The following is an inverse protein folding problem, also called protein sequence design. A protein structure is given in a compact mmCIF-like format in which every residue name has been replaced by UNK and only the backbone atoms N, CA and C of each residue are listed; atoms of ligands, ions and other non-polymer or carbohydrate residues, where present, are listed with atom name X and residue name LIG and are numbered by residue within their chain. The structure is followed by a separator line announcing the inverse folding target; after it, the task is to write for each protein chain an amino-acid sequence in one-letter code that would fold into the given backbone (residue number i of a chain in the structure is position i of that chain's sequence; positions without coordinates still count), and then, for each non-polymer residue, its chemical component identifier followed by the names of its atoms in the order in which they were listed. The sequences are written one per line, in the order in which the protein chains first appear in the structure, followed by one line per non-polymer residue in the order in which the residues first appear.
data_IF_796425050083
#
_entry.id   IF_796425050083
#
_cell.length_a   1.000
_cell.length_b   1.000
_cell.length_c   1.000
_cell.angle_alpha   90.00
_cell.angle_beta   90.00
_cell.angle_gamma   90.00
#
_symmetry.space_group_name_H-M   'P 1'
#
loop_
_entity.id
_entity.type
_entity.pdbx_description
1 polymer ?
#
# COMPACT_ATOMS: atom_id res chain seq x y z
N UNK A 1 54.00 -14.92 -3.80
CA UNK A 1 53.41 -14.45 -4.85
C UNK A 1 53.52 -12.49 -4.45
N UNK A 2 52.77 -11.93 -3.87
CA UNK A 2 52.36 -10.62 -2.87
C UNK A 2 53.56 -9.79 -3.00
N UNK A 3 54.45 -10.16 -1.78
CA UNK A 3 55.55 -9.92 -0.96
C UNK A 3 56.59 -9.78 -1.73
N UNK A 4 56.85 -10.24 -3.41
CA UNK A 4 58.05 -10.45 -4.36
C UNK A 4 57.42 -9.52 -5.16
N UNK A 5 56.60 -8.54 -5.07
CA UNK A 5 55.56 -7.34 -5.56
C UNK A 5 55.64 -5.96 -4.84
N UNK A 6 56.29 -6.17 -3.89
CA UNK A 6 56.81 -5.40 -3.06
C UNK A 6 55.49 -4.81 -2.18
N UNK A 7 54.56 -5.50 -2.28
CA UNK A 7 53.03 -5.22 -1.18
C UNK A 7 52.97 -5.84 -0.27
N UNK A 8 52.68 -5.20 0.60
CA UNK A 8 52.15 -5.41 2.11
C UNK A 8 51.11 -5.20 2.50
N UNK A 9 50.61 -6.03 3.54
CA UNK A 9 48.91 -6.08 3.32
C UNK A 9 49.17 -5.93 5.47
N UNK A 10 48.33 -5.06 5.84
CA UNK A 10 48.85 -4.39 7.08
C UNK A 10 47.43 -5.92 7.56
N UNK A 11 47.62 -6.41 8.63
CA UNK A 11 46.65 -7.63 9.74
C UNK A 11 45.70 -6.89 9.82
N UNK A 12 45.71 -5.48 10.23
CA UNK A 12 44.57 -4.80 11.41
C UNK A 12 43.77 -3.90 10.44
N UNK A 13 42.77 -3.67 10.80
CA UNK A 13 41.94 -2.66 9.54
C UNK A 13 42.38 -1.11 10.01
N UNK A 14 42.24 -0.46 8.83
CA UNK A 14 42.65 1.24 9.20
C UNK A 14 41.35 1.46 9.45
N UNK A 15 42.06 2.36 11.14
CA UNK A 15 41.60 3.36 11.91
C UNK A 15 40.78 4.33 11.25
N UNK A 16 39.54 4.71 11.31
CA UNK A 16 39.39 6.02 10.82
C UNK A 16 37.85 6.88 12.09
N UNK A 17 37.89 8.19 12.12
CA UNK A 17 37.27 9.00 12.96
C UNK A 17 35.90 8.99 12.89
N UNK A 18 35.69 8.32 13.22
CA UNK A 18 33.66 8.46 12.77
C UNK A 18 33.12 9.46 14.07
N UNK A 19 32.24 10.08 13.30
CA UNK A 19 31.18 10.91 14.17
C UNK A 19 29.30 10.81 13.80
N UNK A 20 28.83 10.33 15.42
CA UNK A 20 27.46 9.98 15.46
C UNK A 20 26.68 11.37 14.99
N UNK A 21 25.90 11.39 14.01
CA UNK A 21 24.89 12.48 13.83
C UNK A 21 23.88 12.49 14.84
N UNK A 22 23.61 13.50 15.21
CA UNK A 22 22.58 13.87 15.94
C UNK A 22 20.86 13.43 14.75
N UNK A 23 20.10 13.07 15.04
CA UNK A 23 19.23 12.34 14.37
C UNK A 23 18.18 13.51 13.99
N UNK A 24 17.54 13.57 12.96
CA UNK A 24 16.80 15.13 12.55
C UNK A 24 15.19 14.69 13.30
N UNK A 25 14.75 16.17 13.85
CA UNK A 25 13.77 15.94 14.19
C UNK A 25 12.58 15.93 13.13
N UNK A 26 11.67 15.15 13.13
CA UNK A 26 10.51 15.11 12.24
C UNK A 26 9.55 15.31 12.50
N UNK A 27 8.50 15.93 12.05
CA UNK A 27 7.52 16.73 12.18
C UNK A 27 6.26 15.93 11.99
N UNK A 28 4.97 16.01 12.27
CA UNK A 28 3.62 14.79 12.53
C UNK A 28 2.30 15.99 12.25
N UNK A 29 1.25 15.99 11.63
CA UNK A 29 -0.13 16.86 12.12
C UNK A 29 0.35 17.42 13.23
N UNK A 30 -0.66 18.76 13.49
CA UNK A 30 -0.94 19.14 14.67
C UNK A 30 0.23 19.65 15.13
N UNK A 31 1.38 19.62 14.79
CA UNK A 31 2.71 20.42 14.53
C UNK A 31 3.65 19.36 16.01
N UNK A 32 3.12 18.31 15.83
CA UNK A 32 3.55 16.76 16.64
C UNK A 32 5.11 16.46 16.24
N UNK A 33 5.57 16.70 17.08
CA UNK A 33 7.17 16.32 17.10
C UNK A 33 7.27 14.68 17.17
N UNK A 34 7.91 13.48 16.22
CA UNK A 34 8.66 12.76 16.11
C UNK A 34 9.82 12.51 16.52
N UNK A 35 10.54 11.80 17.53
CA UNK A 35 12.05 11.93 17.47
C UNK A 35 12.20 10.52 17.35
N UNK A 36 13.79 10.07 16.36
CA UNK A 36 13.72 8.52 15.70
C UNK A 36 14.50 8.22 17.02
N UNK A 37 14.69 7.44 17.46
CA UNK A 37 15.49 6.04 18.17
C UNK A 37 16.15 5.26 17.06
N UNK A 38 17.85 5.31 17.49
CA UNK A 38 18.33 4.18 16.51
C UNK A 38 17.83 4.06 15.16
N UNK A 39 17.77 5.07 14.37
CA UNK A 39 16.90 5.49 13.29
C UNK A 39 15.96 4.75 12.99
N UNK A 40 15.14 4.75 13.50
CA UNK A 40 13.16 4.23 13.86
C UNK A 40 13.08 5.18 14.49
N UNK A 41 11.37 5.14 13.74
CA UNK A 41 10.35 6.23 14.30
C UNK A 41 9.25 5.19 14.43
N UNK A 42 8.02 5.75 15.32
CA UNK A 42 6.34 5.26 15.17
C UNK A 42 5.89 6.62 14.83
N UNK A 43 4.40 5.88 13.83
CA UNK A 43 3.84 6.81 13.70
C UNK A 43 2.44 6.93 14.56
N UNK A 44 2.33 5.93 15.44
CA UNK A 44 1.49 5.56 16.28
C UNK A 44 0.51 6.85 16.86
N UNK A 45 -0.57 6.74 17.19
CA UNK A 45 -1.06 7.84 17.32
C UNK A 45 -0.75 9.59 16.83
N UNK A 46 -0.54 9.09 15.67
CA UNK A 46 -0.22 10.64 14.62
C UNK A 46 -1.30 10.82 13.65
N UNK A 47 -1.05 11.94 13.37
CA UNK A 47 -2.08 12.32 11.98
C UNK A 47 -0.46 12.93 11.36
N UNK A 48 -1.34 12.97 9.63
CA UNK A 48 -0.14 13.44 8.76
C UNK A 48 -0.06 14.81 8.75
N UNK A 49 1.16 15.77 8.23
CA UNK A 49 0.93 17.09 7.98
C UNK A 49 -0.15 17.90 7.46
N UNK A 50 -0.03 16.74 6.15
CA UNK A 50 -0.82 17.45 5.05
C UNK A 50 -1.81 15.76 4.94
N UNK A 51 -2.90 15.80 5.25
CA UNK A 51 -3.96 14.87 4.61
C UNK A 51 -4.52 15.17 3.65
N UNK A 52 -4.37 14.20 2.73
CA UNK A 52 -5.30 14.12 1.51
C UNK A 52 -6.77 13.59 1.87
N UNK A 53 -8.08 14.40 1.21
CA UNK A 53 -8.70 13.66 1.02
C UNK A 53 -9.24 12.30 0.09
N UNK A 54 -9.85 11.02 0.90
CA UNK A 54 -10.35 10.30 -0.53
C UNK A 54 -11.86 10.23 -0.15
N UNK A 55 -12.33 11.22 -1.55
CA UNK A 55 -13.65 10.80 -2.34
C UNK A 55 -13.51 9.94 -3.34
N UNK A 56 -14.67 9.92 -3.54
CA UNK A 56 -14.82 8.83 -4.64
C UNK A 56 -14.31 7.36 -4.84
N UNK A 57 -14.14 6.26 -4.20
CA UNK A 57 -13.46 5.28 -4.57
C UNK A 57 -14.69 3.84 -4.29
N UNK A 58 -13.69 3.00 -4.84
CA UNK A 58 -14.63 1.77 -4.92
C UNK A 58 -13.74 0.55 -3.95
N UNK A 59 -14.15 -0.80 -3.77
CA UNK A 59 -13.70 -1.76 -3.45
C UNK A 59 -13.95 -3.34 -4.19
N UNK A 60 -12.82 -3.38 -4.97
CA UNK A 60 -12.74 -4.70 -5.40
C UNK A 60 -12.77 -5.99 -4.94
N UNK A 61 -13.58 -7.52 -4.53
CA UNK A 61 -12.96 -8.37 -4.22
C UNK A 61 -12.72 -9.77 -5.10
N UNK A 62 -11.65 -10.23 -5.20
CA UNK A 62 -11.23 -11.50 -5.96
C UNK A 62 -11.11 -12.51 -4.70
N UNK A 63 -11.05 -12.40 -3.62
CA UNK A 63 -11.17 -13.18 -2.70
C UNK A 63 -12.64 -13.55 -1.86
N UNK A 64 -12.89 -14.75 -2.01
CA UNK A 64 -13.92 -15.27 -0.82
C UNK A 64 -13.80 -15.45 0.23
N UNK A 65 -12.65 -14.98 0.98
CA UNK A 65 -12.29 -15.52 2.52
C UNK A 65 -12.48 -14.28 3.07
N UNK A 66 -12.84 -13.24 2.99
CA UNK A 66 -12.54 -11.74 3.92
C UNK A 66 -13.79 -11.48 3.49
N UNK A 67 -14.38 -10.29 4.46
CA UNK A 67 -15.52 -9.84 4.72
C UNK A 67 -15.06 -8.22 4.04
N UNK A 68 -14.82 -7.75 2.78
CA UNK A 68 -14.84 -6.90 2.34
C UNK A 68 -15.27 -5.66 3.43
N UNK A 69 -16.50 -5.88 3.70
CA UNK A 69 -17.10 -4.60 4.09
C UNK A 69 -16.39 -4.10 5.69
N UNK A 70 -15.89 -5.36 6.02
CA UNK A 70 -15.38 -4.98 7.64
C UNK A 70 -14.05 -4.21 7.66
N UNK A 71 -13.37 -5.00 6.14
CA UNK A 71 -12.29 -4.20 5.37
C UNK A 71 -12.40 -3.16 5.43
N UNK A 72 -13.21 -2.57 4.76
CA UNK A 72 -13.76 -1.25 4.31
C UNK A 72 -14.00 0.23 5.21
N UNK A 73 -14.58 -0.66 6.25
CA UNK A 73 -14.71 -0.16 7.84
C UNK A 73 -13.78 0.29 8.59
N UNK A 74 -12.45 -0.74 8.46
CA UNK A 74 -10.99 -0.55 9.41
C UNK A 74 -10.68 0.35 8.88
N UNK A 75 -10.66 0.50 7.28
CA UNK A 75 -9.79 1.36 6.53
C UNK A 75 -10.40 2.75 6.68
N UNK A 76 -11.33 3.22 6.45
CA UNK A 76 -12.15 4.38 6.88
C UNK A 76 -11.66 5.27 8.62
N UNK A 77 -11.77 3.61 9.74
CA UNK A 77 -11.23 4.14 10.57
C UNK A 77 -9.88 4.68 10.90
N UNK A 78 -9.24 3.61 10.06
CA UNK A 78 -7.75 3.94 10.32
C UNK A 78 -7.17 5.44 9.89
N UNK A 79 -7.91 5.68 8.52
CA UNK A 79 -7.57 6.92 7.56
C UNK A 79 -8.31 7.96 8.31
N UNK A 80 -9.17 7.43 9.24
CA UNK A 80 -9.55 9.38 10.16
C UNK A 80 -8.63 9.32 11.57
N UNK A 81 -8.19 8.21 11.93
CA UNK A 81 -6.99 8.39 13.19
C UNK A 81 -6.01 8.65 12.48
N UNK A 82 -5.91 8.73 10.70
CA UNK A 82 -4.50 9.34 10.69
C UNK A 82 -4.61 10.82 10.16
N UNK A 83 -6.03 11.03 10.40
CA UNK A 83 -6.61 12.54 9.96
C UNK A 83 -6.57 12.67 8.65
N UNK A 84 -7.11 11.65 7.92
CA UNK A 84 -7.55 11.28 6.41
C UNK A 84 -8.85 11.39 6.41
N UNK A 85 -9.57 12.17 5.86
CA UNK A 85 -11.10 11.96 5.63
C UNK A 85 -11.17 10.60 4.32
N UNK A 86 -11.55 9.85 4.56
CA UNK A 86 -12.22 8.74 4.06
C UNK A 86 -13.75 8.31 3.51
N UNK A 87 -14.22 8.74 2.90
CA UNK A 87 -15.48 8.86 2.40
C UNK A 87 -16.33 7.51 2.61
N UNK A 88 -17.75 7.10 2.35
CA UNK A 88 -17.52 5.72 2.23
C UNK A 88 -17.50 5.36 0.54
N UNK A 89 -17.12 4.14 0.65
CA UNK A 89 -17.27 3.86 -0.59
C UNK A 89 -17.98 3.78 -1.40
N UNK A 90 -18.11 3.79 -2.42
CA UNK A 90 -19.18 4.07 -3.64
C UNK A 90 -20.18 2.83 -3.46
N UNK A 91 -19.08 1.86 -4.04
CA UNK A 91 -19.62 0.35 -4.29
C UNK A 91 -18.78 -0.83 -3.90
N UNK A 92 -19.22 -1.72 -3.47
CA UNK A 92 -17.98 -3.10 -3.17
C UNK A 92 -18.51 -3.73 -3.81
N UNK A 93 -17.57 -4.25 -5.07
CA UNK A 93 -17.59 -5.52 -5.66
C UNK A 93 -16.60 -6.95 -5.80
N UNK A 94 -17.82 -7.68 -5.64
CA UNK A 94 -17.39 -9.07 -5.12
C UNK A 94 -17.32 -9.68 -6.44
N UNK A 95 -16.35 -10.82 -6.62
CA UNK A 95 -16.02 -11.71 -7.74
C UNK A 95 -17.43 -12.87 -7.41
N UNK A 96 -18.11 -13.29 -7.95
CA UNK A 96 -19.09 -14.09 -8.12
C UNK A 96 -18.50 -15.42 -8.13
N UNK A 97 -18.93 -16.69 -7.49
CA UNK A 97 -18.67 -18.57 -7.75
C UNK A 97 -18.74 -18.67 -9.18
N UNK A 98 -20.04 -18.03 -9.75
CA UNK A 98 -20.06 -18.33 -11.49
C UNK A 98 -18.84 -17.70 -12.16
N UNK A 99 -17.87 -16.34 -11.60
CA UNK A 99 -17.08 -16.01 -12.63
C UNK A 99 -15.42 -17.01 -12.73
N UNK A 100 -16.19 -18.20 -11.75
CA UNK A 100 -14.63 -18.81 -11.16
C UNK A 100 -15.20 -20.38 -12.29
N UNK A 101 -16.10 -20.07 -13.22
CA UNK A 101 -15.89 -21.26 -14.09
C UNK A 101 -14.57 -21.84 -14.89
N UNK A 102 -14.36 -22.94 -15.04
CA UNK A 102 -12.86 -24.08 -15.46
C UNK A 102 -12.07 -22.82 -16.62
N UNK A 103 -12.92 -22.10 -17.30
CA UNK A 103 -11.82 -21.63 -18.46
C UNK A 103 -11.27 -19.91 -17.91
N UNK A 104 -11.68 -19.49 -16.82
CA UNK A 104 -11.32 -17.83 -15.91
C UNK A 104 -10.17 -17.89 -16.27
N UNK A 105 -9.27 -17.66 -17.15
CA UNK A 105 -7.77 -17.12 -16.93
C UNK A 105 -8.17 -15.71 -15.93
N UNK A 106 -6.99 -15.35 -15.49
CA UNK A 106 -6.41 -14.20 -15.07
C UNK A 106 -7.04 -12.79 -15.26
N UNK A 107 -7.01 -12.61 -17.02
CA UNK A 107 -7.83 -11.81 -17.89
C UNK A 107 -8.83 -11.84 -17.46
N UNK A 108 -9.78 -13.08 -18.13
CA UNK A 108 -11.00 -12.52 -18.40
C UNK A 108 -11.61 -12.30 -17.05
N UNK A 109 -10.94 -12.73 -15.66
CA UNK A 109 -11.62 -12.63 -14.00
C UNK A 109 -11.50 -10.92 -13.97
N UNK A 110 -10.04 -9.95 -14.74
CA UNK A 110 -9.96 -8.74 -14.59
C UNK A 110 -10.80 -8.24 -15.25
N UNK A 111 -11.11 -8.27 -16.24
CA UNK A 111 -12.54 -7.99 -17.59
C UNK A 111 -13.55 -7.55 -17.09
N UNK A 112 -14.21 -8.77 -16.76
CA UNK A 112 -15.44 -8.77 -16.45
C UNK A 112 -15.77 -7.82 -14.95
N UNK A 113 -14.73 -7.63 -14.01
CA UNK A 113 -14.70 -7.10 -12.90
C UNK A 113 -14.78 -5.64 -13.29
N UNK A 114 -14.16 -5.19 -14.32
CA UNK A 114 -13.72 -3.87 -14.81
C UNK A 114 -14.75 -3.49 -15.56
N UNK A 115 -15.76 -4.22 -16.75
CA UNK A 115 -16.97 -4.37 -16.70
C UNK A 115 -17.97 -3.97 -15.90
N UNK A 116 -18.01 -4.40 -14.79
CA UNK A 116 -18.59 -3.80 -13.64
C UNK A 116 -18.63 -2.68 -13.12
N UNK A 117 -17.58 -2.56 -13.01
CA UNK A 117 -16.96 -1.07 -12.22
C UNK A 117 -17.53 0.09 -13.36
N UNK A 118 -17.09 -0.50 -14.53
CA UNK A 118 -17.65 0.67 -15.60
C UNK A 118 -19.37 0.87 -15.88
N UNK A 119 -20.15 -0.04 -15.73
CA UNK A 119 -21.21 -0.15 -15.96
C UNK A 119 -22.09 0.56 -14.56
N UNK A 120 -21.71 -0.36 -13.31
CA UNK A 120 -22.03 0.30 -12.47
C UNK A 120 -21.36 1.84 -11.64
N UNK A 121 -20.33 2.59 -12.05
CA UNK A 121 -20.04 3.57 -11.66
C UNK A 121 -20.08 4.75 -12.75
N UNK A 122 -20.86 5.80 -12.62
CA UNK A 122 -21.08 7.07 -13.43
C UNK A 122 -19.65 7.75 -14.01
N UNK A 123 -18.35 7.85 -12.82
CA UNK A 123 -17.19 7.81 -13.15
C UNK A 123 -16.47 7.11 -12.29
N UNK A 124 -15.44 6.79 -13.15
CA UNK A 124 -13.93 5.75 -13.25
C UNK A 124 -13.93 6.88 -11.33
N UNK A 125 -13.32 6.06 -10.24
CA UNK A 125 -12.79 6.10 -8.93
C UNK A 125 -11.81 6.83 -8.89
N UNK A 126 -11.28 7.75 -8.06
CA UNK A 126 -9.60 8.14 -8.06
C UNK A 126 -8.70 7.38 -6.84
N UNK A 127 -9.59 6.15 -6.15
CA UNK A 127 -9.13 5.05 -5.39
C UNK A 127 -9.72 4.00 -5.69
N UNK A 128 -8.96 2.56 -6.06
CA UNK A 128 -9.58 1.24 -6.08
C UNK A 128 -8.65 0.44 -5.17
N UNK A 129 -9.93 0.05 -3.90
CA UNK A 129 -8.72 -0.96 -2.76
C UNK A 129 -9.57 -2.21 -3.75
N UNK A 130 -8.03 -3.43 -3.79
CA UNK A 130 -8.31 -4.59 -4.53
C UNK A 130 -7.80 -5.40 -3.31
N UNK A 131 -9.00 -6.97 -3.24
CA UNK A 131 -8.49 -7.84 -2.04
C UNK A 131 -8.10 -8.92 -3.34
N UNK A 132 -6.95 -9.76 -3.17
CA UNK A 132 -6.66 -11.04 -4.09
C UNK A 132 -6.55 -11.66 -2.98
N UNK A 133 -6.64 -13.05 -3.77
CA UNK A 133 -7.13 -14.20 -3.21
C UNK A 133 -5.63 -15.05 -2.44
N UNK A 134 -4.48 -14.70 -3.13
CA UNK A 134 -2.92 -15.24 -2.89
C UNK A 134 -2.43 -14.22 -2.35
N UNK A 135 -1.18 -14.52 -1.81
CA UNK A 135 -0.05 -13.55 -1.16
C UNK A 135 1.10 -13.83 -2.23
N UNK A 136 1.31 -12.79 -2.88
CA UNK A 136 2.79 -12.81 -4.03
C UNK A 136 2.33 -13.82 -4.98
N UNK A 137 2.86 -12.87 -6.28
CA UNK A 137 2.60 -13.84 -7.42
C UNK A 137 1.00 -14.55 -7.85
N UNK A 138 0.46 -13.41 -7.75
CA UNK A 138 -1.10 -13.88 -7.98
C UNK A 138 -1.25 -12.85 -9.96
N UNK A 139 -1.52 -14.28 -10.48
CA UNK A 139 -1.79 -13.47 -12.13
C UNK A 139 -2.95 -12.03 -12.25
N UNK A 140 -3.69 -12.38 -11.62
CA UNK A 140 -4.29 -11.20 -11.01
C UNK A 140 -3.81 -9.74 -11.22
N UNK A 141 -3.00 -9.75 -10.56
CA UNK A 141 -1.66 -8.72 -9.64
C UNK A 141 -1.64 -7.96 -10.97
N UNK A 142 -0.69 -8.99 -11.75
CA UNK A 142 0.10 -8.15 -13.07
C UNK A 142 -1.04 -7.92 -14.10
N UNK A 143 -2.35 -8.38 -14.32
CA UNK A 143 -3.30 -8.13 -15.13
C UNK A 143 -4.17 -6.78 -14.73
N UNK A 144 -4.13 -6.79 -13.12
CA UNK A 144 -4.90 -5.10 -12.89
C UNK A 144 -3.96 -4.44 -13.14
N UNK A 145 -2.66 -4.50 -13.27
CA UNK A 145 -1.45 -2.69 -13.74
C UNK A 145 -1.96 -2.26 -14.54
N UNK A 146 -1.84 -3.37 -15.63
CA UNK A 146 -2.14 -2.57 -17.43
C UNK A 146 -3.66 -1.78 -17.05
N UNK A 147 -4.47 -2.32 -17.09
CA UNK A 147 -5.67 -1.37 -16.98
C UNK A 147 -6.51 -0.14 -16.14
N UNK A 148 -5.69 -0.53 -15.02
CA UNK A 148 -6.00 0.54 -13.91
C UNK A 148 -4.43 1.78 -13.89
N UNK A 149 -3.92 1.53 -14.94
CA UNK A 149 -2.58 2.59 -15.46
C UNK A 149 -2.48 3.94 -15.32
N UNK A 150 -4.30 4.10 -15.93
CA UNK A 150 -5.03 5.40 -15.94
C UNK A 150 -5.67 5.92 -14.86
N UNK A 151 -5.34 5.17 -13.51
CA UNK A 151 -6.27 5.90 -12.80
C UNK A 151 -4.97 6.78 -11.51
N UNK A 152 -5.23 7.74 -11.51
CA UNK A 152 -4.10 8.47 -10.27
C UNK A 152 -4.41 8.11 -9.20
N UNK A 153 -3.61 7.21 -8.93
CA UNK A 153 -3.36 6.13 -7.69
C UNK A 153 -3.16 7.13 -6.54
N UNK A 154 -3.74 7.85 -5.46
CA UNK A 154 -2.77 8.83 -4.58
C UNK A 154 -1.62 7.71 -3.61
N UNK A 155 -0.57 7.85 -3.75
CA UNK A 155 0.89 7.65 -3.59
C UNK A 155 1.10 7.70 -1.90
N UNK A 156 0.17 8.42 -1.82
CA UNK A 156 -0.06 9.05 -0.25
C UNK A 156 -0.79 8.38 0.51
N UNK A 157 -1.62 7.70 0.04
CA UNK A 157 -2.69 6.91 0.77
C UNK A 157 -1.80 5.29 1.42
N UNK A 158 -1.47 5.25 0.71
CA UNK A 158 -0.83 3.95 0.93
C UNK A 158 0.58 4.26 1.60
N UNK A 159 1.42 4.89 1.52
CA UNK A 159 2.62 5.56 2.71
C UNK A 159 1.73 5.55 4.26
N UNK A 160 0.37 6.23 3.72
CA UNK A 160 -0.26 6.03 5.50
C UNK A 160 -0.55 4.58 5.56
N UNK A 161 -1.05 4.08 5.35
CA UNK A 161 -1.94 2.60 5.17
C UNK A 161 -0.72 1.48 5.17
N UNK A 162 0.75 1.64 4.95
CA UNK A 162 2.01 1.14 5.03
C UNK A 162 2.73 1.42 6.39
N UNK A 163 2.36 2.66 6.99
CA UNK A 163 2.87 3.62 8.27
C UNK A 163 2.42 2.61 8.98
N UNK A 164 2.21 1.08 9.43
CA UNK A 164 1.01 0.84 10.41
C UNK A 164 -0.42 0.88 10.69
N UNK A 165 -1.09 0.08 9.42
CA UNK A 165 -2.41 -0.15 10.11
C UNK A 165 -1.77 -1.60 10.87
N UNK A 166 -1.98 -1.26 12.00
CA UNK A 166 -1.97 -2.21 13.23
C UNK A 166 -3.53 -3.13 13.56
N UNK A 167 -3.82 -3.30 12.39
CA UNK A 167 -4.89 -4.04 12.28
C UNK A 167 -4.10 -5.54 11.94
N UNK A 168 -4.09 -6.78 12.05
CA UNK A 168 -3.68 -7.65 11.55
C UNK A 168 -3.65 -8.40 10.03
N UNK A 169 -4.31 -7.58 9.25
CA UNK A 169 -4.70 -7.58 7.84
C UNK A 169 -3.25 -7.85 7.57
N UNK A 170 -2.32 -9.01 6.86
CA UNK A 170 -1.28 -9.25 6.42
C UNK A 170 -2.21 -9.72 4.51
N UNK A 171 -2.84 -9.17 3.92
CA UNK A 171 -3.57 -9.43 2.93
C UNK A 171 -4.65 -8.27 1.77
N UNK A 172 -3.73 -7.17 2.52
CA UNK A 172 -4.52 -5.90 1.65
C UNK A 172 -3.28 -5.80 0.72
N UNK A 173 -3.51 -5.79 -0.78
CA UNK A 173 -2.79 -4.93 -1.42
C UNK A 173 -3.32 -3.84 -2.12
N UNK A 174 -2.57 -2.64 -2.03
CA UNK A 174 -3.14 -1.19 -2.68
C UNK A 174 -2.11 -1.18 -4.09
N UNK A 175 -2.68 -1.34 -5.33
CA UNK A 175 -2.29 -1.21 -6.20
C UNK A 175 -1.81 0.38 -6.92
N UNK A 176 -1.08 0.21 -7.09
CA UNK A 176 -0.01 1.80 -8.02
C UNK A 176 -0.27 1.82 -9.47
N UNK A 177 -0.52 2.80 -10.06
CA UNK A 177 -0.42 3.17 -11.20
C UNK A 177 0.78 3.96 -11.53
N UNK A 178 1.80 4.03 -11.82
CA UNK A 178 2.93 5.31 -11.86
C UNK A 178 2.65 6.44 -13.22
#
# INVERSE_FOLDING_TARGET
MLRRCGISIAPEFAQVDGRILQAPMLKAGNNQELIARNGRWNFNNKKLIEPEQVNRWAAVNFSTRWNVQDLVQCLIRCGEMKGIKIEPAHTIFEESLQMREPSGTPENRVDNMIKQLKQRLPKLPNFLLCVLPVRKNCDIYDELIIPLCGLQIVANLVRALEAKISCGIRHCYIMFGT
#
